data_IF_467745911829
#
_entry.id   IF_467745911829
#
_cell.length_a   1.000
_cell.length_b   1.000
_cell.length_c   1.000
_cell.angle_alpha   90.00
_cell.angle_beta   90.00
_cell.angle_gamma   90.00
#
_symmetry.space_group_name_H-M   'P 1'
#
loop_
_entity.id
_entity.type
_entity.pdbx_description
1 polymer ?
#
# COMPACT_ATOMS: atom_id res chain seq x y z
N UNK A 1 -0.36 -12.11 3.40
CA UNK A 1 -1.26 -11.22 2.47
C UNK A 1 -2.23 -12.38 2.04
N UNK A 2 -3.71 -11.78 1.76
CA UNK A 2 -4.86 -13.07 1.70
C UNK A 2 -5.00 -12.26 0.64
N UNK A 3 -5.46 -12.81 -0.95
CA UNK A 3 -5.44 -12.00 -1.95
C UNK A 3 -7.22 -13.22 -2.68
N UNK A 4 -8.03 -12.24 -2.22
CA UNK A 4 -9.66 -12.89 -2.65
C UNK A 4 -9.76 -12.53 -4.22
N UNK A 5 -9.93 -13.80 -4.82
CA UNK A 5 -9.62 -13.61 -6.32
C UNK A 5 -11.26 -13.16 -6.56
N UNK A 6 -12.26 -13.26 -6.08
CA UNK A 6 -13.82 -12.68 -6.49
C UNK A 6 -13.58 -11.31 -6.40
N UNK A 7 -12.63 -10.20 -5.59
CA UNK A 7 -12.65 -8.75 -5.96
C UNK A 7 -11.92 -8.72 -7.14
N UNK A 8 -11.23 -9.63 -7.64
CA UNK A 8 -10.81 -9.21 -9.06
C UNK A 8 -11.45 -8.49 -10.17
N UNK A 9 -13.33 -9.03 -9.84
CA UNK A 9 -13.95 -8.47 -11.14
C UNK A 9 -14.67 -6.60 -10.81
N UNK A 10 -13.84 -5.63 -10.08
CA UNK A 10 -14.00 -4.25 -10.29
C UNK A 10 -13.03 -4.04 -11.12
N UNK A 11 -13.22 -2.99 -11.77
CA UNK A 11 -12.46 -2.64 -12.88
C UNK A 11 -11.32 -1.54 -12.45
N UNK A 12 -11.27 -2.20 -11.69
CA UNK A 12 -9.97 -0.81 -10.28
C UNK A 12 -9.20 -1.87 -10.13
N UNK A 13 -8.69 -3.11 -9.83
CA UNK A 13 -7.80 -3.55 -9.04
C UNK A 13 -6.37 -3.39 -9.53
N UNK A 14 -5.80 -3.05 -8.22
CA UNK A 14 -3.83 -2.65 -8.39
C UNK A 14 -2.88 -3.34 -8.68
N UNK A 15 -3.71 -4.81 -9.29
CA UNK A 15 -2.43 -5.79 -9.19
C UNK A 15 -2.68 -6.98 -10.62
N UNK A 16 -2.10 -7.40 -11.01
CA UNK A 16 -2.69 -8.55 -12.03
C UNK A 16 -1.51 -10.04 -11.49
N UNK A 17 -2.02 -11.11 -11.60
CA UNK A 17 -1.05 -12.30 -11.70
C UNK A 17 -0.06 -12.34 -12.71
N UNK A 18 0.89 -12.63 -12.62
CA UNK A 18 1.58 -12.26 -14.37
C UNK A 18 2.70 -13.88 -14.52
N UNK A 19 2.56 -14.69 -13.66
CA UNK A 19 2.72 -16.21 -13.21
C UNK A 19 3.40 -16.67 -15.11
N UNK A 20 2.16 -16.44 -16.11
CA UNK A 20 2.96 -16.43 -17.46
C UNK A 20 3.88 -15.98 -18.17
N UNK A 21 4.42 -14.71 -17.94
CA UNK A 21 5.12 -13.96 -18.18
C UNK A 21 6.14 -13.28 -17.17
N UNK A 22 6.33 -14.29 -16.07
CA UNK A 22 7.88 -14.34 -15.47
C UNK A 22 9.11 -14.57 -16.37
N UNK A 23 10.27 -14.10 -15.62
CA UNK A 23 11.17 -14.83 -16.61
C UNK A 23 11.38 -15.89 -15.68
N UNK A 24 11.03 -16.58 -14.50
CA UNK A 24 11.31 -17.44 -13.57
C UNK A 24 10.05 -18.33 -13.61
N UNK A 25 10.00 -19.49 -14.44
CA UNK A 25 8.83 -20.40 -14.49
C UNK A 25 8.11 -21.22 -12.94
N UNK A 26 9.15 -20.89 -11.78
CA UNK A 26 8.67 -21.51 -10.96
C UNK A 26 8.15 -20.61 -10.18
N UNK A 27 8.75 -19.52 -10.34
CA UNK A 27 7.85 -18.52 -8.91
C UNK A 27 6.83 -17.87 -9.16
N UNK A 28 5.46 -17.59 -8.44
CA UNK A 28 4.31 -17.08 -8.37
C UNK A 28 4.46 -15.50 -7.80
N UNK A 29 3.99 -14.64 -9.32
CA UNK A 29 4.25 -13.89 -9.13
C UNK A 29 2.86 -12.29 -9.59
N UNK A 30 2.75 -11.52 -8.19
CA UNK A 30 1.83 -10.47 -8.19
C UNK A 30 2.47 -9.06 -8.75
N UNK A 31 2.12 -8.54 -9.70
CA UNK A 31 2.35 -7.32 -9.91
C UNK A 31 1.41 -6.30 -9.31
N UNK A 32 2.07 -5.20 -8.97
CA UNK A 32 1.14 -4.15 -7.85
C UNK A 32 1.17 -3.51 -8.85
N UNK A 33 0.14 -2.32 -9.31
CA UNK A 33 0.15 -0.94 -10.16
C UNK A 33 0.92 0.47 -9.49
N UNK A 34 2.01 0.76 -10.04
CA UNK A 34 2.52 1.87 -9.64
C UNK A 34 1.27 2.53 -8.01
N UNK A 35 2.05 2.89 -6.85
CA UNK A 35 1.63 4.20 -5.74
C UNK A 35 0.26 3.27 -5.24
N UNK A 36 0.72 1.98 -5.73
CA UNK A 36 -0.33 1.10 -4.63
C UNK A 36 0.48 0.91 -3.40
N UNK A 37 -0.82 1.54 -1.74
CA UNK A 37 -0.65 1.77 -1.07
C UNK A 37 -0.75 0.21 -0.21
N UNK A 38 -0.24 0.04 0.70
CA UNK A 38 -0.60 -1.19 2.12
C UNK A 38 -0.57 -0.45 3.33
N UNK A 39 -1.34 -0.66 4.00
CA UNK A 39 -1.61 -0.80 5.46
C UNK A 39 -0.89 -2.08 5.85
N UNK A 40 -0.04 -1.89 6.82
CA UNK A 40 0.67 -3.02 7.94
C UNK A 40 -0.19 -3.35 9.07
N UNK A 41 -0.55 -3.89 9.54
CA UNK A 41 -1.66 -4.33 10.05
C UNK A 41 -1.01 -5.27 11.55
N UNK A 42 0.19 -6.09 11.28
CA UNK A 42 0.81 -7.24 12.22
C UNK A 42 2.49 -7.09 11.71
N UNK A 43 3.31 -6.74 12.93
CA UNK A 43 5.04 -7.42 12.55
C UNK A 43 5.05 -8.26 13.49
N UNK A 44 5.57 -9.48 13.56
CA UNK A 44 5.74 -10.57 14.39
C UNK A 44 7.62 -11.23 13.61
N UNK A 45 8.03 -11.36 14.92
CA UNK A 45 8.94 -12.21 14.70
C UNK A 45 8.48 -14.01 13.95
N UNK A 46 9.06 -14.53 12.56
CA UNK A 46 8.75 -15.59 12.19
C UNK A 46 9.31 -16.82 13.01
N UNK A 47 8.53 -18.08 13.45
CA UNK A 47 8.21 -18.76 14.82
C UNK A 47 9.45 -19.89 14.01
N UNK A 48 9.23 -20.04 12.77
CA UNK A 48 10.15 -20.83 12.10
C UNK A 48 11.96 -20.42 12.15
N UNK A 49 12.28 -19.07 12.34
CA UNK A 49 13.33 -18.50 12.38
C UNK A 49 13.58 -17.32 12.85
N UNK A 50 14.22 -17.27 13.76
CA UNK A 50 14.13 -16.05 14.63
C UNK A 50 15.06 -14.86 14.32
N UNK A 51 15.33 -14.89 12.60
CA UNK A 51 16.07 -13.73 11.88
C UNK A 51 15.19 -13.36 10.81
N UNK A 52 14.08 -13.90 10.69
CA UNK A 52 13.16 -13.54 9.82
C UNK A 52 11.93 -12.89 10.14
N UNK A 53 11.52 -11.73 9.77
CA UNK A 53 10.37 -11.33 10.37
C UNK A 53 8.91 -11.60 9.57
N UNK A 54 7.89 -11.56 9.44
CA UNK A 54 6.38 -11.57 8.92
C UNK A 54 5.90 -10.01 9.14
N UNK A 55 5.30 -9.54 8.14
CA UNK A 55 4.58 -8.57 8.06
C UNK A 55 3.54 -8.78 7.20
N UNK A 56 1.80 -8.41 8.09
CA UNK A 56 0.68 -8.62 7.52
C UNK A 56 0.59 -7.43 6.94
N UNK A 57 0.07 -7.60 5.74
CA UNK A 57 0.14 -6.34 4.60
C UNK A 57 -1.50 -6.07 4.09
N UNK A 58 -2.61 -5.83 4.40
CA UNK A 58 -3.93 -5.61 3.58
C UNK A 58 -3.42 -4.09 2.71
N UNK A 59 -4.61 -4.26 1.51
CA UNK A 59 -4.26 -3.63 0.22
C UNK A 59 -5.30 -2.67 0.70
N UNK A 60 -5.13 -1.62 0.68
CA UNK A 60 -5.95 -0.18 0.69
C UNK A 60 -6.96 0.12 -0.40
N UNK A 61 -8.24 0.65 -0.11
CA UNK A 61 -8.57 1.07 -1.57
C UNK A 61 -9.14 2.14 -1.39
N UNK A 62 -9.90 3.10 -2.31
CA UNK A 62 -10.34 4.44 -2.48
C UNK A 62 -11.14 5.07 -1.57
N UNK A 63 -11.35 4.20 -0.85
CA UNK A 63 -12.51 4.63 0.43
C UNK A 63 -11.87 4.21 1.55
N UNK A 64 -11.04 4.03 1.93
CA UNK A 64 -10.15 4.13 3.01
C UNK A 64 -10.17 5.24 3.91
N UNK A 65 -10.72 4.69 5.33
CA UNK A 65 -11.34 6.37 6.03
C UNK A 65 -10.00 6.68 6.99
N UNK A 66 -8.96 5.97 6.66
CA UNK A 66 -7.82 6.55 7.54
C UNK A 66 -7.06 7.50 6.64
N UNK A 67 -6.90 6.96 5.08
CA UNK A 67 -6.46 7.69 4.57
C UNK A 67 -6.75 8.68 3.83
N UNK A 68 -8.23 8.99 3.84
CA UNK A 68 -9.00 10.27 4.05
C UNK A 68 -9.08 10.90 4.96
N UNK A 69 -8.85 10.84 6.16
CA UNK A 69 -8.57 11.17 7.03
C UNK A 69 -7.45 11.98 7.23
N UNK A 70 -6.62 11.36 6.86
CA UNK A 70 -4.92 11.77 6.80
C UNK A 70 -4.39 12.67 5.78
N UNK A 71 -5.49 12.90 4.53
CA UNK A 71 -5.36 13.51 3.76
C UNK A 71 -6.30 15.05 3.61
N UNK A 72 -7.31 14.84 4.69
CA UNK A 72 -7.71 15.84 5.44
C UNK A 72 -6.99 16.89 5.64
N UNK A 73 -6.57 16.07 6.76
CA UNK A 73 -5.88 16.59 7.51
C UNK A 73 -4.51 16.95 7.20
N UNK A 74 -3.95 16.49 6.07
CA UNK A 74 -2.73 17.40 5.40
C UNK A 74 -3.33 18.54 4.87
N UNK A 75 -4.47 18.72 4.16
CA UNK A 75 -5.14 19.45 3.03
C UNK A 75 -5.31 21.04 4.50
N UNK A 76 -6.00 20.44 5.35
CA UNK A 76 -6.11 21.62 6.67
C UNK A 76 -4.30 22.18 6.46
N UNK A 77 -3.85 21.85 7.39
CA UNK A 77 -2.61 21.95 7.76
C UNK A 77 -1.42 22.78 7.00
N UNK A 78 -2.29 22.75 5.60
CA UNK A 78 -1.06 23.20 4.23
C UNK A 78 -2.13 24.28 3.94
N UNK A 79 -2.89 24.29 4.48
CA UNK A 79 -4.06 25.74 4.18
C UNK A 79 -3.49 27.21 4.68
N UNK A 80 -2.68 27.96 3.44
CA UNK A 80 -2.38 29.07 3.89
C UNK A 80 -0.89 29.11 3.75
N UNK A 81 0.01 28.20 3.51
CA UNK A 81 0.86 28.41 3.21
C UNK A 81 1.06 28.00 1.55
N UNK A 82 2.00 29.17 0.43
CA UNK A 82 2.00 28.99 -0.81
C UNK A 82 3.68 28.53 -1.62
N UNK A 83 4.02 27.87 -2.57
CA UNK A 83 4.94 27.46 -2.97
C UNK A 83 6.03 26.41 -2.19
N UNK A 84 7.23 26.67 -2.31
CA UNK A 84 8.09 25.51 -1.66
C UNK A 84 7.74 25.34 0.12
N UNK A 85 7.16 26.87 0.83
CA UNK A 85 6.84 26.71 2.01
C UNK A 85 6.19 25.82 2.20
N UNK A 86 4.96 25.27 1.92
CA UNK A 86 3.99 24.20 1.85
C UNK A 86 4.94 22.85 2.04
N UNK A 87 5.64 22.25 1.13
CA UNK A 87 6.45 21.30 1.23
C UNK A 87 7.14 21.09 2.64
N UNK A 88 7.91 22.06 2.88
CA UNK A 88 8.56 22.52 4.71
C UNK A 88 7.79 22.20 5.38
N UNK A 89 6.37 22.64 5.35
CA UNK A 89 5.36 22.57 6.23
C UNK A 89 5.10 20.67 6.46
N UNK A 90 5.12 20.66 5.57
CA UNK A 90 4.28 18.69 5.34
C UNK A 90 5.33 18.03 5.46
N UNK A 91 7.28 18.05 5.95
CA UNK A 91 8.16 17.71 6.47
C UNK A 91 8.25 17.33 7.49
N UNK A 92 7.93 18.80 8.39
CA UNK A 92 7.84 19.15 9.89
C UNK A 92 6.84 18.48 10.38
N UNK A 93 5.84 18.15 10.10
CA UNK A 93 4.44 17.34 10.71
C UNK A 93 5.37 15.63 10.96
#
# INVERSE_FOLDING_TARGET
MTIDPSKISASTTPFALIDEYSAIESEKEILFSMHTVFRVDDIKQAVSNNRLWEVELSLTGDNDPQLATLTQRIKEALCGSTGWHRLGDLMLQ
#
